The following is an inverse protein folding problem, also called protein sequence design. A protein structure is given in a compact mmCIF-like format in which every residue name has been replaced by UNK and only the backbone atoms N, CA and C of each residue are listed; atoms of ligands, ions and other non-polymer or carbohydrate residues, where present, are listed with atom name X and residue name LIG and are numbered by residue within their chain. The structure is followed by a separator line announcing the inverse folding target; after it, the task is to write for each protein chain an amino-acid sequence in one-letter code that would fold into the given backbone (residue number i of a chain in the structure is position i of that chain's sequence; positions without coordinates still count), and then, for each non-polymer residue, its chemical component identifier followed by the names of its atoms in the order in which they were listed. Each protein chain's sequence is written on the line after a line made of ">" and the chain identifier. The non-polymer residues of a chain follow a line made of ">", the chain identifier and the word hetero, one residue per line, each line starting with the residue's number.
data_IF_661629848239
#
_entry.id   IF_661629848239
#
_cell.length_a   1.000
_cell.length_b   1.000
_cell.length_c   1.000
_cell.angle_alpha   90.00
_cell.angle_beta   90.00
_cell.angle_gamma   90.00
#
_symmetry.space_group_name_H-M   'P 1'
#
loop_
_entity.id
_entity.type
_entity.pdbx_description
1 polymer ?
#
# COMPACT_ATOMS: atom_id res chain seq x y z
N UNK A 1 21.51 5.77 -11.21
CA UNK A 1 20.09 5.92 -11.48
C UNK A 1 19.45 4.76 -11.81
N UNK A 2 18.61 4.03 -11.26
CA UNK A 2 17.58 2.77 -11.86
C UNK A 2 16.68 3.01 -12.92
N UNK A 3 16.38 2.84 -14.17
CA UNK A 3 15.38 2.67 -15.18
C UNK A 3 14.04 3.25 -14.56
N UNK A 4 13.04 3.63 -14.45
CA UNK A 4 11.67 3.66 -14.40
C UNK A 4 11.26 2.28 -14.82
N UNK A 5 10.15 1.30 -14.73
CA UNK A 5 9.43 1.09 -15.11
C UNK A 5 8.58 1.37 -15.87
N UNK A 6 7.82 0.18 -16.81
CA UNK A 6 5.85 1.02 -17.05
C UNK A 6 5.26 0.01 -15.30
N UNK A 7 6.07 -0.51 -14.57
CA UNK A 7 4.96 -0.77 -13.39
C UNK A 7 4.89 0.11 -12.21
N UNK A 8 6.15 0.93 -12.12
CA UNK A 8 6.17 2.21 -11.55
C UNK A 8 5.60 3.27 -12.33
N UNK A 9 5.50 3.52 -13.43
CA UNK A 9 4.25 4.31 -14.20
C UNK A 9 2.56 3.80 -13.61
N UNK A 10 2.42 2.64 -13.73
CA UNK A 10 1.29 2.31 -13.28
C UNK A 10 0.88 2.51 -11.78
N UNK A 11 1.60 2.26 -10.83
CA UNK A 11 1.81 2.35 -9.53
C UNK A 11 1.54 3.70 -9.37
N UNK A 12 2.23 5.05 -10.01
CA UNK A 12 2.45 6.44 -9.63
C UNK A 12 0.65 6.92 -10.32
N UNK A 13 0.68 6.24 -11.68
CA UNK A 13 -0.72 6.67 -11.84
C UNK A 13 -1.93 6.43 -10.73
N UNK A 14 -1.82 5.37 -10.33
CA UNK A 14 -2.80 4.72 -9.52
C UNK A 14 -2.84 5.96 -8.17
N UNK A 15 -1.87 6.20 -7.99
CA UNK A 15 -1.78 6.78 -6.98
C UNK A 15 -2.13 8.41 -7.11
N UNK A 16 -2.23 8.89 -8.45
CA UNK A 16 -2.29 9.95 -8.96
C UNK A 16 -3.78 10.55 -9.24
N UNK A 17 -4.65 9.00 -9.47
CA UNK A 17 -5.82 9.17 -9.94
C UNK A 17 -6.69 8.94 -8.55
N UNK A 18 -6.04 8.20 -7.30
CA UNK A 18 -6.95 8.39 -6.00
C UNK A 18 -6.77 9.63 -5.87
N UNK A 19 -5.50 10.32 -5.82
CA UNK A 19 -5.41 11.92 -5.10
C UNK A 19 -6.67 12.91 -5.92
N UNK A 20 -6.39 12.94 -7.79
CA UNK A 20 -7.09 13.52 -8.33
C UNK A 20 -9.01 13.08 -7.92
N UNK A 21 -9.50 12.07 -7.86
CA UNK A 21 -10.68 11.71 -7.33
C UNK A 21 -10.91 12.18 -6.16
N UNK A 22 -10.28 12.11 -4.70
CA UNK A 22 -9.93 12.55 -3.25
C UNK A 22 -9.68 14.43 -3.03
N UNK A 23 -8.68 14.97 -4.77
CA UNK A 23 -9.39 16.37 -4.90
C UNK A 23 -10.48 16.64 -5.31
N UNK A 24 -11.15 16.11 -6.27
CA UNK A 24 -12.90 16.21 -7.00
C UNK A 24 -14.12 16.36 -6.00
N UNK A 25 -13.87 14.94 -4.77
CA UNK A 25 -14.71 14.86 -3.80
C UNK A 25 -14.42 15.65 -2.51
N UNK A 26 -13.50 16.49 -2.41
CA UNK A 26 -13.10 17.75 -1.57
C UNK A 26 -13.07 16.89 0.33
N UNK A 27 -13.75 17.60 1.07
CA UNK A 27 -13.63 17.07 2.43
C UNK A 27 -14.39 15.69 2.20
N UNK A 28 -15.17 15.27 1.35
CA UNK A 28 -16.06 13.99 0.91
C UNK A 28 -14.47 13.07 1.08
N UNK A 29 -13.96 13.62 -0.16
CA UNK A 29 -12.33 12.80 -0.63
C UNK A 29 -11.51 12.53 0.60
N UNK A 30 -11.38 13.23 1.19
CA UNK A 30 -10.55 13.64 2.59
C UNK A 30 -11.17 12.10 3.45
N UNK A 31 -12.74 12.35 3.86
CA UNK A 31 -13.01 11.31 4.95
C UNK A 31 -12.93 10.03 4.56
N UNK A 32 -13.19 9.83 3.18
CA UNK A 32 -12.82 8.62 2.29
C UNK A 32 -11.49 8.15 1.94
N UNK A 33 -10.95 8.87 2.16
CA UNK A 33 -9.42 8.81 2.11
C UNK A 33 -8.56 8.39 3.15
N UNK A 34 -8.90 8.89 4.30
CA UNK A 34 -8.39 8.64 5.68
C UNK A 34 -9.27 6.96 6.55
N UNK A 35 -10.61 7.04 6.15
CA UNK A 35 -11.37 6.48 6.25
C UNK A 35 -10.78 5.06 5.73
N UNK A 36 -10.72 4.74 4.55
CA UNK A 36 -9.91 3.85 3.47
C UNK A 36 -8.54 3.31 4.34
N UNK A 37 -7.59 4.41 4.47
CA UNK A 37 -6.21 4.01 5.22
C UNK A 37 -6.49 3.15 6.20
N UNK A 38 -7.62 3.79 7.23
CA UNK A 38 -7.95 3.21 8.31
C UNK A 38 -8.41 1.87 8.78
N UNK A 39 -9.47 1.49 7.34
CA UNK A 39 -9.83 0.19 6.98
C UNK A 39 -8.90 -0.83 6.35
N UNK A 40 -7.72 -0.10 5.86
CA UNK A 40 -6.97 -0.45 5.13
C UNK A 40 -6.74 -2.59 6.41
N UNK A 41 -6.09 -2.19 7.18
CA UNK A 41 -5.10 -3.25 7.94
C UNK A 41 -6.56 -4.39 8.37
N UNK A 42 -7.43 -4.22 8.88
CA UNK A 42 -8.61 -4.71 9.21
C UNK A 42 -9.23 -5.96 7.91
N UNK A 43 -9.11 -5.03 6.64
CA UNK A 43 -9.44 -5.47 5.82
C UNK A 43 -8.18 -6.96 5.18
N UNK A 44 -6.89 -6.50 5.09
CA UNK A 44 -5.66 -7.04 5.17
C UNK A 44 -6.17 -8.42 5.82
N UNK A 45 -6.28 -8.17 7.51
CA UNK A 45 -6.42 -9.37 8.27
C UNK A 45 -7.79 -10.17 7.87
N UNK A 46 -8.84 -9.75 7.21
CA UNK A 46 -9.65 -10.21 6.94
C UNK A 46 -9.86 -10.97 5.99
N UNK A 47 -8.61 -10.56 4.83
CA UNK A 47 -8.71 -11.13 3.82
C UNK A 47 -7.16 -12.11 3.48
N UNK A 48 -6.71 -12.32 4.52
CA UNK A 48 -5.86 -13.02 4.79
C UNK A 48 -6.55 -14.66 5.35
N UNK A 49 -8.08 -14.73 5.72
CA UNK A 49 -9.37 -15.95 6.35
C UNK A 49 -9.65 -16.24 4.84
N UNK A 50 -10.53 -14.90 3.71
CA UNK A 50 -11.05 -15.67 3.10
C UNK A 50 -11.08 -14.13 2.05
N UNK A 51 -10.74 -14.44 0.46
CA UNK A 51 -11.05 -13.49 -0.45
C UNK A 51 -12.45 -12.63 -0.94
N UNK A 52 -13.36 -13.80 -0.62
CA UNK A 52 -14.80 -13.28 -0.56
C UNK A 52 -15.27 -12.62 0.47
N UNK A 53 -14.78 -13.08 1.73
CA UNK A 53 -15.39 -12.18 2.85
C UNK A 53 -14.78 -10.68 2.93
N UNK A 54 -13.24 -10.16 2.68
CA UNK A 54 -12.42 -9.41 2.38
C UNK A 54 -13.52 -8.00 1.34
N UNK A 55 -13.41 -8.95 0.17
CA UNK A 55 -14.54 -8.43 -0.89
C UNK A 55 -15.87 -7.79 -0.09
N UNK A 56 -16.57 -8.48 0.20
CA UNK A 56 -17.95 -7.95 1.25
C UNK A 56 -17.67 -6.93 2.00
N UNK A 57 -16.74 -7.33 3.13
CA UNK A 57 -16.40 -6.07 4.13
C UNK A 57 -15.67 -4.88 3.48
N UNK A 58 -14.99 -5.08 2.18
CA UNK A 58 -14.18 -3.98 1.91
C UNK A 58 -15.75 -3.09 1.24
N UNK A 59 -16.54 -3.79 0.64
CA UNK A 59 -17.54 -3.14 -0.24
C UNK A 59 -18.77 -2.46 0.79
N UNK A 60 -18.87 -3.32 2.15
CA UNK A 60 -19.83 -2.97 2.98
C UNK A 60 -18.98 -1.42 4.00
N UNK A 61 -17.41 -1.63 4.10
CA UNK A 61 -16.84 -0.75 4.75
C UNK A 61 -16.83 0.42 3.76
N UNK A 62 -16.61 0.16 2.15
CA UNK A 62 -16.55 1.40 1.21
C UNK A 62 -18.05 1.86 1.65
N UNK A 63 -19.09 1.50 1.28
CA UNK A 63 -20.46 2.37 1.30
C UNK A 63 -20.95 2.58 2.57
N UNK A 64 -20.19 2.56 3.75
CA UNK A 64 -20.49 3.38 5.12
C UNK A 64 -19.32 4.34 5.00
N UNK A 65 -18.45 4.32 4.91
CA UNK A 65 -17.73 5.66 4.43
C UNK A 65 -18.35 6.63 3.37
N UNK A 66 -18.51 6.11 2.59
CA UNK A 66 -19.69 6.92 1.37
C UNK A 66 -20.39 7.72 1.76
N UNK A 67 -21.40 7.14 2.66
CA UNK A 67 -22.55 7.40 3.57
C UNK A 67 -22.36 8.35 4.61
N UNK A 68 -21.07 8.31 5.92
CA UNK A 68 -20.84 9.13 6.78
C UNK A 68 -19.95 10.29 6.09
N UNK A 69 -18.77 10.01 4.88
CA UNK A 69 -18.25 11.40 4.32
C UNK A 69 -19.74 11.98 3.56
N UNK A 70 -20.68 11.78 3.59
CA UNK A 70 -21.99 12.44 2.86
C UNK A 70 -22.66 13.09 4.09
N UNK A 71 -22.81 12.53 5.06
CA UNK A 71 -23.53 12.94 6.16
C UNK A 71 -22.55 14.49 6.71
N UNK A 72 -21.36 14.08 7.02
CA UNK A 72 -20.60 14.79 7.69
C UNK A 72 -20.16 16.26 6.63
N UNK A 73 -20.07 15.86 6.00
CA UNK A 73 -20.31 17.17 4.90
C UNK A 73 -21.04 18.10 4.26
N UNK A 74 -21.59 19.33 5.14
CA UNK A 74 -22.65 20.36 4.64
C UNK A 74 -23.23 19.90 3.13
N UNK A 75 -23.64 19.93 2.24
CA UNK A 75 -23.66 20.07 0.99
C UNK A 75 -24.13 21.33 0.20
N UNK A 76 -23.87 22.35 1.36
CA UNK A 76 -24.54 23.55 0.77
C UNK A 76 -23.18 25.06 1.16
N UNK A 77 -22.19 24.41 1.74
CA UNK A 77 -20.91 25.62 2.19
C UNK A 77 -20.07 25.32 0.85
N UNK A 78 -20.02 26.40 0.62
CA UNK A 78 -18.73 26.39 -0.35
C UNK A 78 -17.16 26.32 -0.37
N UNK A 79 -17.04 25.05 -0.15
CA UNK A 79 -15.87 24.04 -0.11
C UNK A 79 -14.78 24.94 -0.80
N UNK A 80 -14.10 25.70 -0.65
CA UNK A 80 -13.14 26.50 -1.49
C UNK A 80 -11.81 26.07 -1.42
N UNK A 81 -10.42 26.25 -2.25
CA UNK A 81 -9.22 25.80 -2.32
C UNK A 81 -8.93 24.50 -1.70
N UNK A 82 -9.18 24.92 -0.35
CA UNK A 82 -9.47 24.73 1.07
C UNK A 82 -9.45 22.42 0.92
N UNK A 83 -10.98 22.43 0.79
CA UNK A 83 -11.97 21.57 0.54
C UNK A 83 -11.02 20.47 -0.15
N UNK A 84 -10.88 21.04 -1.68
CA UNK A 84 -9.83 20.40 -2.42
C UNK A 84 -8.62 20.17 -2.63
N UNK A 85 -7.89 21.14 -1.55
CA UNK A 85 -6.42 20.20 -1.19
C UNK A 85 -6.55 19.04 0.20
N UNK A 86 -7.54 18.96 0.99
CA UNK A 86 -7.57 17.91 2.08
C UNK A 86 -7.80 16.92 0.99
N UNK A 87 -8.72 17.06 0.29
CA UNK A 87 -9.89 16.05 -0.67
C UNK A 87 -8.37 15.56 -1.29
N UNK A 88 -7.57 16.06 -2.01
CA UNK A 88 -6.45 15.32 -2.49
C UNK A 88 -5.43 14.87 -1.67
N UNK A 89 -5.35 15.28 -0.20
CA UNK A 89 -4.28 14.73 0.77
C UNK A 89 -5.08 13.19 1.28
N UNK A 90 -5.95 13.23 1.37
CA UNK A 90 -6.79 12.22 1.62
C UNK A 90 -6.90 11.01 0.69
N UNK A 91 -7.33 11.02 -0.84
CA UNK A 91 -6.82 10.92 -1.87
C UNK A 91 -5.50 10.15 -2.07
N UNK A 92 -4.52 10.81 -1.73
CA UNK A 92 -3.07 10.74 -1.84
C UNK A 92 -2.51 9.67 -1.16
N UNK A 93 -3.32 10.06 0.64
CA UNK A 93 -2.75 8.72 1.25
C UNK A 93 -3.38 7.58 1.32
N UNK A 94 -4.78 7.31 1.25
CA UNK A 94 -5.11 6.07 0.49
C UNK A 94 -3.87 5.51 -0.74
N UNK A 95 -4.10 6.31 -1.98
CA UNK A 95 -3.13 5.78 -3.47
C UNK A 95 -1.95 5.13 -3.00
N UNK A 96 -1.58 6.48 -1.88
CA UNK A 96 -0.03 5.69 -1.94
C UNK A 96 0.00 4.04 -0.79
N UNK A 97 -1.35 3.86 0.30
CA UNK A 97 -1.02 2.83 1.14
C UNK A 97 -1.54 1.69 0.33
N UNK A 98 -2.20 2.11 -0.58
CA UNK A 98 -2.78 0.67 -1.82
C UNK A 98 -1.57 0.63 -2.51
N UNK A 99 -0.42 1.38 -2.52
CA UNK A 99 0.28 1.24 -3.31
C UNK A 99 1.22 0.51 -2.87
N UNK A 100 1.72 0.41 -1.30
CA UNK A 100 2.47 -0.10 -0.51
C UNK A 100 2.03 -1.34 -0.53
N UNK A 101 0.69 -1.48 0.10
CA UNK A 101 -0.31 -3.13 0.25
C UNK A 101 0.33 -3.94 -1.03
N UNK A 102 -0.19 -3.38 -2.44
CA UNK A 102 0.00 -3.86 -3.54
C UNK A 102 1.96 -4.63 -3.47
N UNK A 103 2.26 -3.70 -3.79
CA UNK A 103 3.87 -4.34 -3.79
C UNK A 103 4.37 -4.88 -2.72
N UNK A 104 3.47 -5.32 -1.27
CA UNK A 104 3.97 -5.68 -0.36
C UNK A 104 3.51 -7.24 -0.25
N UNK A 105 1.81 -7.34 -0.96
CA UNK A 105 1.26 -8.32 -1.40
C UNK A 105 1.65 -9.29 -2.86
N UNK A 106 2.95 -8.84 -3.35
CA UNK A 106 2.93 -10.21 -4.45
C UNK A 106 3.43 -11.30 -3.71
N UNK A 107 3.49 -12.77 -4.98
CA UNK A 107 3.36 -13.54 -4.40
C UNK A 107 4.91 -13.80 -3.42
N UNK A 108 5.56 -14.38 -2.92
CA UNK A 108 7.00 -14.91 -2.26
C UNK A 108 6.38 -16.28 -3.05
N UNK A 109 8.02 -16.26 -3.71
CA UNK A 109 8.40 -17.58 -4.19
C UNK A 109 9.73 -18.28 -3.41
N UNK A 110 9.81 -19.52 -3.27
CA UNK A 110 10.72 -20.29 -2.67
C UNK A 110 11.44 -21.25 -3.09
N UNK A 111 12.37 -21.19 -2.71
CA UNK A 111 14.06 -22.28 -3.37
C UNK A 111 13.47 -23.92 -3.70
N UNK A 112 13.15 -24.52 -4.46
CA UNK A 112 12.32 -25.90 -3.72
C UNK A 112 13.87 -26.96 -3.43
N UNK A 113 15.09 -26.13 -3.82
CA UNK A 113 16.42 -26.72 -3.20
C UNK A 113 16.69 -26.47 -1.51
N UNK A 114 15.97 -25.45 -1.15
CA UNK A 114 16.42 -24.64 0.06
C UNK A 114 15.27 -23.82 0.46
N UNK A 115 14.47 -24.22 1.53
CA UNK A 115 13.82 -23.40 1.67
C UNK A 115 14.04 -22.57 2.62
N UNK A 116 15.14 -22.31 2.90
CA UNK A 116 16.08 -20.32 3.90
C UNK A 116 15.65 -19.77 2.38
N UNK A 117 15.65 -20.44 1.46
CA UNK A 117 15.92 -18.92 0.33
C UNK A 117 14.90 -18.38 0.16
N UNK A 118 14.38 -17.28 0.07
CA UNK A 118 13.20 -16.80 -0.22
C UNK A 118 13.76 -15.34 -1.60
N UNK A 119 12.71 -15.64 -2.57
CA UNK A 119 12.65 -14.81 -3.89
C UNK A 119 11.94 -13.62 -4.01
N UNK A 120 11.88 -12.49 -3.62
CA UNK A 120 10.96 -11.34 -4.02
C UNK A 120 11.48 -10.51 -4.72
N UNK A 121 11.03 -9.84 -5.90
CA UNK A 121 9.67 -10.49 -6.14
C UNK A 121 9.69 -11.66 -7.03
N UNK A 122 8.52 -12.76 -7.30
CA UNK A 122 8.84 -13.64 -7.49
C UNK A 122 9.52 -13.97 -9.43
N UNK A 123 10.68 -15.13 -9.23
CA UNK A 123 10.97 -15.07 -10.25
C UNK A 123 10.35 -16.10 -11.43
N UNK A 124 9.34 -16.56 -11.05
CA UNK A 124 8.79 -16.95 -12.37
C UNK A 124 7.56 -16.65 -12.75
N UNK A 125 7.29 -15.36 -12.82
CA UNK A 125 6.38 -13.89 -13.57
C UNK A 125 7.02 -14.41 -14.55
N UNK A 126 5.74 -14.56 -15.61
CA UNK A 126 6.04 -14.96 -17.04
C UNK A 126 6.60 -13.50 -18.20
N UNK A 127 7.52 -13.79 -18.74
CA UNK A 127 8.19 -12.68 -19.78
C UNK A 127 8.86 -12.25 -19.26
N UNK A 128 8.97 -10.98 -19.55
CA UNK A 128 9.28 -9.68 -19.29
C UNK A 128 8.25 -9.06 -18.31
N UNK A 129 7.86 -9.29 -17.16
CA UNK A 129 6.86 -8.85 -15.98
C UNK A 129 8.00 -9.35 -14.92
N UNK A 130 8.70 -10.52 -15.11
CA UNK A 130 9.49 -10.45 -13.78
C UNK A 130 10.79 -9.74 -13.87
N UNK A 131 11.30 -9.29 -15.21
CA UNK A 131 12.39 -8.62 -15.39
C UNK A 131 11.78 -7.27 -14.76
N UNK A 132 11.00 -6.52 -15.12
CA UNK A 132 10.15 -5.28 -14.84
C UNK A 132 9.80 -5.35 -13.24
N UNK A 133 9.08 -5.92 -13.07
CA UNK A 133 8.80 -5.80 -11.09
C UNK A 133 10.78 -6.48 -10.54
N UNK A 134 11.85 -6.97 -11.05
CA UNK A 134 12.74 -6.88 -10.21
C UNK A 134 13.73 -5.94 -10.34
N UNK A 135 13.33 -4.50 -11.78
CA UNK A 135 13.84 -3.47 -11.47
C UNK A 135 13.03 -2.21 -11.64
N UNK A 136 12.00 -2.33 -11.06
CA UNK A 136 10.61 -1.20 -10.27
C UNK A 136 11.33 -0.89 -9.07
N UNK A 137 12.18 0.49 -8.86
CA UNK A 137 12.46 0.76 -7.46
C UNK A 137 11.05 0.98 -6.38
N UNK A 138 10.11 1.27 -7.32
CA UNK A 138 8.85 0.99 -6.08
C UNK A 138 8.87 -0.44 -5.51
N UNK A 139 8.78 -1.46 -6.11
CA UNK A 139 8.81 -2.86 -5.91
C UNK A 139 9.74 -3.34 -5.08
N UNK A 140 10.89 -2.53 -4.96
CA UNK A 140 12.72 -2.85 -4.55
C UNK A 140 12.28 -1.84 -2.98
N UNK A 141 11.41 -1.16 -2.71
CA UNK A 141 11.07 -0.52 -1.34
C UNK A 141 9.62 -1.67 -0.79
N UNK A 142 8.59 -2.20 -1.96
CA UNK A 142 7.67 -3.02 -1.27
C UNK A 142 8.64 -3.93 -0.72
N UNK A 143 9.74 -4.74 -1.59
CA UNK A 143 10.51 -5.96 -1.02
C UNK A 143 11.21 -5.25 0.70
N UNK A 144 11.70 -4.05 0.51
CA UNK A 144 12.35 -3.64 1.86
C UNK A 144 11.26 -3.75 2.72
N UNK A 145 10.31 -3.49 2.56
CA UNK A 145 9.10 -3.19 3.41
C UNK A 145 9.12 -4.87 4.43
N UNK A 146 8.38 -5.56 3.01
CA UNK A 146 8.04 -7.33 3.19
C UNK A 146 9.10 -7.53 4.08
N UNK A 147 10.08 -7.96 3.71
CA UNK A 147 11.14 -8.33 4.34
C UNK A 147 11.98 -7.78 5.64
N UNK A 148 11.85 -6.38 5.98
CA UNK A 148 12.18 -5.71 6.90
C UNK A 148 12.94 -6.49 8.04
N UNK A 149 11.73 -7.97 8.61
CA UNK A 149 12.47 -8.41 10.08
C UNK A 149 13.60 -9.15 9.57
N UNK A 150 13.85 -9.93 8.10
CA UNK A 150 14.86 -10.85 7.93
C UNK A 150 16.11 -9.81 7.38
N UNK A 151 16.09 -8.45 7.76
CA UNK A 151 17.33 -7.45 7.22
C UNK A 151 18.41 -7.29 8.47
N UNK A 152 19.15 -7.17 8.20
CA UNK A 152 20.36 -6.61 9.30
C UNK A 152 20.35 -5.33 10.02
N UNK A 153 19.98 -5.79 11.21
CA UNK A 153 19.84 -4.24 12.39
C UNK A 153 20.32 -3.41 11.28
N UNK A 154 20.23 -2.29 11.58
CA UNK A 154 21.20 -0.97 11.33
C UNK A 154 22.13 -1.11 12.46
N UNK A 155 23.98 -0.50 12.63
CA UNK A 155 24.38 -0.29 13.26
C UNK A 155 23.73 1.31 14.13
N UNK A 156 24.32 1.26 15.47
CA UNK A 156 23.88 2.19 16.47
C UNK A 156 24.32 3.58 15.58
N UNK A 157 25.55 3.72 14.48
CA UNK A 157 25.43 4.98 13.56
C UNK A 157 24.63 4.94 12.61
N UNK A 158 24.25 4.24 12.01
CA UNK A 158 23.40 4.59 10.23
C UNK A 158 22.07 4.14 11.59
N UNK A 159 21.27 3.78 12.27
CA UNK A 159 20.25 3.89 12.98
C UNK A 159 19.89 5.47 13.52
N UNK A 160 20.95 6.20 13.92
CA UNK A 160 21.31 7.94 13.98
C UNK A 160 21.17 8.76 12.60
N UNK A 161 21.70 8.15 11.94
CA UNK A 161 21.48 8.57 10.39
C UNK A 161 20.50 8.38 9.26
N UNK A 162 19.69 7.92 9.40
CA UNK A 162 18.30 7.29 9.24
C UNK A 162 17.25 6.52 9.33
N UNK A 163 16.08 7.33 9.56
CA UNK A 163 15.14 7.35 9.82
C UNK A 163 14.49 6.41 9.23
N UNK A 164 14.98 5.56 8.01
CA UNK A 164 14.34 5.00 6.66
C UNK A 164 13.66 3.15 7.83
N UNK A 165 14.51 2.95 8.65
CA UNK A 165 14.49 1.91 8.90
C UNK A 165 13.23 1.81 10.04
N UNK A 166 13.16 2.40 10.92
CA UNK A 166 11.77 2.56 11.60
C UNK A 166 10.85 3.16 10.62
N UNK A 167 11.03 3.40 9.71
CA UNK A 167 9.17 4.05 8.57
C UNK A 167 8.91 2.52 8.35
N UNK A 168 9.95 1.56 7.49
CA UNK A 168 9.66 0.35 7.06
C UNK A 168 9.24 -0.68 7.98
N UNK A 169 9.72 -0.83 9.26
CA UNK A 169 9.61 -1.29 10.55
C UNK A 169 8.14 -1.12 10.73
N UNK A 170 7.61 0.05 10.93
CA UNK A 170 6.03 0.84 10.92
C UNK A 170 5.32 0.15 9.59
N UNK A 171 5.51 0.49 8.72
CA UNK A 171 4.63 -0.10 7.21
C UNK A 171 4.64 -1.80 7.30
N UNK A 172 5.56 -2.31 7.75
CA UNK A 172 6.09 -3.58 7.75
C UNK A 172 4.48 -4.48 8.59
N UNK A 173 4.71 -3.49 10.09
CA UNK A 173 3.78 -4.32 11.40
C UNK A 173 2.47 -4.06 10.46
N UNK A 174 1.91 -2.33 9.59
CA UNK A 174 0.99 -2.67 9.28
C UNK A 174 0.09 -2.89 8.09
N UNK A 175 1.15 -3.25 6.89
CA UNK A 175 0.22 -3.68 5.71
C UNK A 175 1.11 -5.29 5.75
N UNK A 176 1.74 -5.98 6.93
CA UNK A 176 1.80 -7.21 6.20
C UNK A 176 1.19 -7.77 7.26
N UNK A 177 0.58 -9.00 6.97
CA UNK A 177 -0.49 -9.66 7.92
C UNK A 177 0.39 -11.02 8.37
N UNK A 178 0.41 -11.82 9.54
CA UNK A 178 1.27 -12.67 9.62
C UNK A 178 3.27 -12.29 9.48
N UNK A 179 3.46 -13.53 9.41
CA UNK A 179 4.86 -14.20 8.75
C UNK A 179 4.96 -14.99 7.08
N UNK A 180 4.63 -14.08 5.89
CA UNK A 180 4.08 -14.78 4.63
C UNK A 180 5.85 -15.83 4.66
N UNK A 181 6.46 -15.79 4.94
CA UNK A 181 8.02 -16.45 4.79
C UNK A 181 7.88 -18.01 5.51
N UNK A 182 6.76 -17.76 6.56
CA UNK A 182 6.56 -18.91 7.39
C UNK A 182 5.30 -19.92 6.85
N UNK A 183 4.45 -19.26 5.86
CA UNK A 183 3.23 -19.85 5.75
C UNK A 183 3.91 -21.24 4.69
N UNK A 184 3.06 -22.32 4.75
CA UNK A 184 3.60 -24.14 4.48
C UNK A 184 2.44 -24.20 2.94
#
# INVERSE_FOLDING_TARGET
>A
MMPATWIDALLVLMVVSTTALGASRRLVGFTVGVGGVLLLRPLLVVGSRGVWVAVVTALVGGVILAVIGQRLVPAGKRQGWVGKALGGVGGAALGLTLMFALVTSLPIQRNPANDAEIFYPPRTAPGTLAVDLNRSPLVDVGRSILLHPLLPAPTPAEARANDTWRVYGGLHTWLVVGEPWNER
#
